data_IF_967387585196
#
_entry.id   IF_967387585196
#
_cell.length_a   1.000
_cell.length_b   1.000
_cell.length_c   1.000
_cell.angle_alpha   90.00
_cell.angle_beta   90.00
_cell.angle_gamma   90.00
#
_symmetry.space_group_name_H-M   'P 1'
#
loop_
_entity.id
_entity.type
_entity.pdbx_description
1 polymer ?
#
# COMPACT_ATOMS: atom_id res chain seq x y z
N UNK A 1 17.59 -9.34 13.95
CA UNK A 1 16.15 -8.50 13.91
C UNK A 1 16.60 -8.06 12.77
N UNK A 2 15.64 -7.54 11.85
CA UNK A 2 15.85 -6.41 11.07
C UNK A 2 16.26 -5.37 11.41
N UNK A 3 16.93 -4.42 10.96
CA UNK A 3 17.07 -3.43 11.50
C UNK A 3 16.90 -2.08 10.64
N UNK A 4 16.22 -0.76 10.61
CA UNK A 4 16.07 0.53 10.17
C UNK A 4 17.74 0.83 9.88
N UNK A 5 17.68 0.98 8.42
CA UNK A 5 18.80 1.92 7.71
C UNK A 5 18.66 3.21 7.66
N UNK A 6 17.32 3.26 7.55
CA UNK A 6 16.69 4.74 7.05
C UNK A 6 15.91 5.70 8.45
N UNK A 7 15.80 6.71 8.42
CA UNK A 7 15.37 7.53 9.37
C UNK A 7 14.06 8.56 8.91
N UNK A 8 13.34 8.92 9.76
CA UNK A 8 12.20 9.72 9.32
C UNK A 8 12.88 11.14 8.64
N UNK A 9 12.54 11.43 7.42
CA UNK A 9 12.51 11.91 6.62
C UNK A 9 13.98 12.18 5.58
N UNK A 10 14.41 10.33 5.58
CA UNK A 10 15.35 9.94 4.97
C UNK A 10 14.53 9.65 3.28
N UNK A 11 15.50 9.45 2.26
CA UNK A 11 14.69 8.71 1.08
C UNK A 11 15.56 7.83 0.54
N UNK A 12 14.97 6.81 0.07
CA UNK A 12 15.93 5.82 -0.50
C UNK A 12 14.77 4.89 -1.98
N UNK A 13 15.76 5.02 -2.34
CA UNK A 13 15.16 3.60 -3.89
C UNK A 13 14.61 2.22 -3.38
N UNK A 14 13.58 2.04 -4.16
CA UNK A 14 12.48 0.50 -4.01
C UNK A 14 12.12 0.85 -4.76
N UNK A 15 12.25 -0.72 -5.32
CA UNK A 15 11.80 -1.45 -6.65
C UNK A 15 10.81 -2.53 -6.32
N UNK A 16 10.19 -2.33 -7.06
CA UNK A 16 8.94 -3.34 -6.99
C UNK A 16 8.87 -4.36 -8.36
N UNK A 17 8.12 -5.65 -8.37
CA UNK A 17 8.17 -5.98 -9.59
C UNK A 17 6.42 -7.37 -9.05
N UNK A 18 5.47 -6.70 -10.01
CA UNK A 18 4.70 -7.20 -10.33
C UNK A 18 4.48 -8.75 -11.52
N UNK A 19 3.67 -9.72 -11.33
CA UNK A 19 3.24 -10.40 -12.62
C UNK A 19 2.73 -10.38 -13.13
N UNK A 20 2.17 -9.91 -14.63
CA UNK A 20 0.87 -9.91 -15.39
C UNK A 20 0.74 -10.98 -15.23
N UNK A 21 -1.10 -11.00 -15.79
CA UNK A 21 -2.13 -12.24 -15.83
C UNK A 21 -1.51 -12.85 -17.16
N UNK A 22 -0.62 -12.27 -18.04
CA UNK A 22 -0.37 -13.54 -19.16
C UNK A 22 1.13 -13.55 -19.10
N UNK A 23 1.60 -13.78 -17.89
CA UNK A 23 2.91 -14.22 -16.90
C UNK A 23 3.84 -13.20 -17.48
N UNK A 24 3.92 -12.31 -17.66
CA UNK A 24 4.94 -10.97 -18.20
C UNK A 24 5.47 -10.56 -16.68
N UNK A 25 6.49 -9.35 -16.84
CA UNK A 25 6.57 -8.73 -15.53
C UNK A 25 6.68 -7.35 -15.51
N UNK A 26 6.21 -6.49 -14.72
CA UNK A 26 6.53 -5.24 -14.82
C UNK A 26 7.78 -5.19 -13.55
N UNK A 27 8.29 -4.23 -13.62
CA UNK A 27 9.51 -3.28 -12.87
C UNK A 27 9.54 -2.33 -12.76
N UNK A 28 9.17 -1.59 -11.23
CA UNK A 28 9.64 -0.05 -11.29
C UNK A 28 10.17 0.04 -9.86
N UNK A 29 10.97 1.05 -10.04
CA UNK A 29 11.82 2.20 -9.38
C UNK A 29 10.86 3.38 -8.76
N UNK A 30 10.87 3.26 -7.72
CA UNK A 30 10.31 4.56 -6.59
C UNK A 30 10.83 5.30 -5.82
N UNK A 31 10.98 6.60 -5.54
CA UNK A 31 11.81 7.37 -4.45
C UNK A 31 10.76 7.03 -3.40
N UNK A 32 11.09 6.51 -2.03
CA UNK A 32 10.60 5.97 -1.00
C UNK A 32 11.16 7.21 0.04
N UNK A 33 9.74 8.43 0.57
CA UNK A 33 10.42 9.05 1.78
C UNK A 33 9.87 8.19 2.95
N UNK A 34 10.78 8.71 4.01
CA UNK A 34 10.22 7.47 4.94
C UNK A 34 9.54 8.36 5.70
N UNK A 35 8.15 8.43 6.21
CA UNK A 35 7.00 9.16 7.37
C UNK A 35 7.42 8.58 8.74
N UNK A 36 7.24 7.53 8.61
CA UNK A 36 7.37 6.87 10.39
C UNK A 36 7.68 5.46 10.31
N UNK A 37 8.22 5.12 11.49
CA UNK A 37 8.47 3.86 11.90
C UNK A 37 8.11 2.89 13.11
N UNK A 38 7.62 1.68 12.50
CA UNK A 38 7.05 0.64 13.30
C UNK A 38 7.67 -0.17 13.65
N UNK A 39 8.49 0.42 15.07
CA UNK A 39 9.60 -0.45 15.46
C UNK A 39 9.20 -1.76 15.86
N UNK A 40 8.11 -1.81 16.22
CA UNK A 40 7.32 -3.13 16.63
C UNK A 40 6.69 -4.24 15.77
N UNK A 41 6.87 -4.06 14.70
CA UNK A 41 6.66 -4.63 13.27
C UNK A 41 8.10 -4.89 12.26
N UNK A 42 9.05 -4.19 12.70
CA UNK A 42 9.98 -4.11 11.40
C UNK A 42 9.80 -3.52 10.79
N UNK A 43 9.45 -2.42 10.31
CA UNK A 43 8.67 -1.52 8.94
C UNK A 43 8.59 -0.22 8.94
N UNK A 44 9.25 0.56 7.89
CA UNK A 44 8.65 1.92 7.37
C UNK A 44 7.14 2.16 6.96
N UNK A 45 6.73 3.33 7.17
CA UNK A 45 6.01 4.09 6.51
C UNK A 45 6.18 5.02 5.58
N UNK A 46 6.17 4.78 4.54
CA UNK A 46 7.10 5.70 2.90
C UNK A 46 5.74 6.19 2.05
N UNK A 47 6.22 7.08 1.80
CA UNK A 47 5.58 8.02 0.72
C UNK A 47 6.35 7.16 -0.49
N UNK A 48 5.35 7.10 -1.53
CA UNK A 48 6.10 6.74 -3.11
C UNK A 48 6.42 8.12 -3.81
N UNK A 49 7.12 9.06 -3.54
CA UNK A 49 7.11 10.24 -3.70
C UNK A 49 7.51 10.70 -5.22
N UNK A 50 8.52 9.87 -5.60
CA UNK A 50 8.54 9.79 -7.75
C UNK A 50 8.77 8.57 -7.99
N UNK A 51 8.36 8.29 -9.34
CA UNK A 51 8.11 7.42 -10.36
C UNK A 51 10.04 7.76 -10.77
N UNK A 52 10.96 6.35 -10.84
CA UNK A 52 12.34 7.08 -11.34
C UNK A 52 12.33 5.97 -12.53
N UNK A 53 11.69 5.12 -12.79
CA UNK A 53 12.57 4.01 -13.74
C UNK A 53 11.27 2.88 -14.03
N UNK A 54 10.99 2.62 -15.29
CA UNK A 54 10.17 1.07 -14.93
C UNK A 54 10.85 -0.03 -16.60
N UNK A 55 10.68 -1.03 -16.33
CA UNK A 55 10.88 -1.64 -17.35
C UNK A 55 9.56 -3.19 -17.78
N UNK A 56 9.28 -3.06 -18.47
CA UNK A 56 8.50 -4.79 -18.87
C UNK A 56 9.48 -6.06 -19.14
N UNK A 57 9.60 -6.95 -18.66
CA UNK A 57 10.46 -8.05 -19.25
C UNK A 57 8.77 -9.24 -19.68
N UNK A 58 9.15 -9.65 -20.52
CA UNK A 58 8.37 -11.13 -20.78
C UNK A 58 8.53 -12.29 -20.01
N UNK A 59 7.83 -13.16 -20.03
CA UNK A 59 7.88 -14.30 -18.97
C UNK A 59 9.31 -15.03 -18.85
N UNK A 60 10.20 -14.75 -19.60
CA UNK A 60 11.45 -15.47 -19.56
C UNK A 60 12.45 -14.57 -18.99
N UNK A 61 11.99 -12.92 -19.01
CA UNK A 61 13.04 -12.26 -18.07
C UNK A 61 13.63 -11.33 -18.75
N UNK A 62 13.70 -11.30 -20.21
CA UNK A 62 14.46 -10.49 -21.35
C UNK A 62 13.27 -9.40 -21.09
N UNK A 63 13.75 -8.19 -21.57
CA UNK A 63 13.50 -6.86 -21.81
C UNK A 63 12.48 -6.69 -22.50
N UNK A 64 11.21 -6.11 -22.89
CA UNK A 64 10.59 -5.64 -23.93
C UNK A 64 11.13 -4.91 -24.23
N UNK A 65 10.98 -4.18 -26.16
CA UNK A 65 10.71 -2.87 -26.44
C UNK A 65 9.81 -2.43 -25.98
N UNK A 66 9.85 -0.90 -26.68
CA UNK A 66 9.07 0.30 -26.31
C UNK A 66 8.21 -0.08 -26.56
N UNK A 67 7.96 -0.85 -28.18
CA UNK A 67 6.46 -0.72 -29.01
C UNK A 67 6.15 -1.90 -28.23
N UNK A 68 6.28 -3.04 -27.72
CA UNK A 68 5.73 -4.04 -27.25
C UNK A 68 5.23 -4.07 -25.44
N UNK A 69 5.07 -2.75 -25.10
CA UNK A 69 4.88 -2.21 -24.07
C UNK A 69 3.59 -2.17 -23.57
N UNK A 70 3.31 -2.58 -22.54
CA UNK A 70 1.39 -2.63 -21.84
C UNK A 70 0.80 -1.52 -21.14
N UNK A 71 0.88 0.13 -22.18
CA UNK A 71 0.52 0.97 -21.60
C UNK A 71 -0.43 1.24 -20.05
N UNK A 72 -1.64 0.42 -20.43
CA UNK A 72 -2.74 0.32 -19.38
C UNK A 72 -2.48 0.15 -17.70
N UNK A 73 -1.21 -1.03 -18.15
CA UNK A 73 -0.78 -1.47 -16.48
C UNK A 73 0.45 -0.49 -16.23
N UNK A 74 1.28 0.38 -17.00
CA UNK A 74 1.92 1.68 -16.76
C UNK A 74 1.29 2.61 -15.93
N UNK A 75 -0.01 2.64 -16.28
CA UNK A 75 -1.08 3.98 -15.74
C UNK A 75 -0.91 3.42 -14.68
N UNK A 76 -1.37 2.14 -14.34
CA UNK A 76 -1.43 1.87 -12.69
C UNK A 76 -0.44 1.63 -12.19
N UNK A 77 0.92 1.49 -12.31
CA UNK A 77 2.14 1.80 -11.88
C UNK A 77 2.55 3.42 -11.37
N UNK A 78 2.15 4.07 -12.30
CA UNK A 78 2.02 5.65 -12.08
C UNK A 78 0.60 6.00 -10.71
N UNK A 79 -0.02 5.50 -11.12
CA UNK A 79 -1.32 5.58 -9.97
C UNK A 79 -1.16 5.40 -8.55
N UNK A 80 0.53 4.85 -8.59
CA UNK A 80 0.40 4.90 -7.04
C UNK A 80 1.55 5.37 -6.63
N UNK A 81 2.18 6.86 -7.36
CA UNK A 81 2.80 7.49 -7.42
C UNK A 81 2.05 8.63 -6.35
N UNK A 82 2.97 9.24 -5.43
CA UNK A 82 2.56 10.01 -4.16
C UNK A 82 1.45 9.09 -3.19
N UNK A 83 2.13 7.68 -3.22
CA UNK A 83 1.00 6.95 -1.98
C UNK A 83 1.91 6.74 -0.91
N UNK A 84 1.18 6.45 0.41
CA UNK A 84 1.97 5.84 1.45
C UNK A 84 1.26 4.70 1.66
N UNK A 85 2.53 4.29 1.89
CA UNK A 85 2.70 2.16 2.10
C UNK A 85 3.56 1.60 3.64
N UNK A 86 3.08 0.79 4.09
CA UNK A 86 4.24 0.00 4.87
C UNK A 86 5.18 -0.99 4.22
N UNK A 87 6.30 -1.05 4.25
CA UNK A 87 7.45 -1.69 3.69
C UNK A 87 8.16 -2.73 4.93
N UNK A 88 8.81 -3.71 4.46
CA UNK A 88 9.89 -3.86 5.77
C UNK A 88 11.11 -3.23 6.00
N UNK A 89 11.84 -3.16 6.67
CA UNK A 89 12.89 -3.10 6.66
C UNK A 89 13.84 -3.68 5.77
N UNK A 90 13.78 -4.48 5.81
CA UNK A 90 15.16 -5.74 4.56
C UNK A 90 14.73 -5.22 3.32
N UNK A 91 13.72 -4.30 2.88
CA UNK A 91 13.37 -3.74 1.39
C UNK A 91 14.77 -2.85 1.28
N UNK A 92 15.44 -2.60 1.82
CA UNK A 92 16.92 -1.66 1.88
C UNK A 92 18.18 -2.52 1.38
N UNK A 93 17.59 -3.62 0.88
CA UNK A 93 18.68 -4.63 0.43
C UNK A 93 19.15 -4.59 -1.21
N UNK A 94 18.36 -3.67 -2.05
CA UNK A 94 18.74 -3.23 -3.26
C UNK A 94 17.73 -4.55 -3.51
N UNK A 95 16.80 -5.41 -3.67
CA UNK A 95 16.32 -6.68 -4.22
C UNK A 95 14.81 -5.67 -4.40
N UNK A 96 14.53 -6.33 -5.33
CA UNK A 96 13.16 -5.90 -5.68
C UNK A 96 11.93 -7.27 -5.22
N UNK A 97 10.87 -5.81 -4.36
CA UNK A 97 9.97 -6.23 -3.73
C UNK A 97 8.84 -6.99 -4.57
N UNK A 98 8.43 -8.47 -4.53
CA UNK A 98 7.39 -9.05 -4.98
C UNK A 98 6.21 -8.91 -4.72
N UNK A 99 5.21 -7.98 -5.66
CA UNK A 99 3.53 -7.72 -4.98
C UNK A 99 3.27 -9.20 -6.55
N UNK A 100 1.81 -8.80 -5.62
CA UNK A 100 0.77 -9.34 -6.36
C UNK A 100 0.12 -8.60 -7.28
N UNK A 101 0.15 -8.63 -8.68
CA UNK A 101 -1.47 -7.91 -9.39
C UNK A 101 -2.04 -7.10 -8.79
N UNK A 102 -3.21 -7.70 -8.24
CA UNK A 102 -4.16 -7.30 -7.27
C UNK A 102 -3.64 -6.11 -6.39
N UNK A 103 -1.78 -5.60 -6.45
CA UNK A 103 -1.69 -4.77 -5.26
C UNK A 103 -1.88 -3.35 -6.48
N UNK A 104 -1.99 -3.33 -7.68
CA UNK A 104 -2.10 -2.41 -8.79
C UNK A 104 -3.39 -1.80 -9.03
N UNK A 105 -4.18 -2.98 -8.98
CA UNK A 105 -5.87 -3.02 -9.39
C UNK A 105 -6.54 -2.38 -8.20
N UNK A 106 -6.18 -2.61 -6.88
CA UNK A 106 -6.59 -1.80 -5.70
C UNK A 106 -7.41 -3.19 -4.91
N UNK A 107 -7.81 -4.31 -5.54
CA UNK A 107 -8.11 -5.15 -5.04
C UNK A 107 -7.94 -5.92 -3.89
N UNK A 108 -6.82 -5.73 -3.72
CA UNK A 108 -5.77 -5.98 -2.21
C UNK A 108 -5.44 -4.33 -1.44
N UNK A 109 -5.67 -3.81 -0.42
CA UNK A 109 -5.07 -3.05 0.44
C UNK A 109 -4.17 -3.27 1.02
N UNK A 110 -2.93 -3.38 0.68
CA UNK A 110 -1.61 -3.39 0.92
C UNK A 110 -1.26 -1.87 0.53
N UNK A 111 -1.57 -1.30 -0.43
CA UNK A 111 -1.66 0.38 0.05
C UNK A 111 -2.57 1.32 1.01
N UNK A 112 -2.18 0.79 2.15
CA UNK A 112 -3.28 1.17 2.70
C UNK A 112 -3.01 2.93 2.41
N UNK A 113 -4.44 3.48 1.93
CA UNK A 113 -4.79 4.70 1.72
C UNK A 113 -4.80 5.48 3.19
N UNK A 114 -3.83 6.47 2.81
CA UNK A 114 -3.86 7.20 4.69
C UNK A 114 -5.12 7.89 4.39
N UNK A 115 -5.62 8.22 3.64
CA UNK A 115 -6.64 8.72 3.22
C UNK A 115 -8.15 7.64 3.90
N UNK A 116 -8.11 6.29 3.64
CA UNK A 116 -9.02 5.46 3.98
C UNK A 116 -8.99 5.21 5.53
N UNK A 117 -7.46 5.26 5.80
CA UNK A 117 -7.14 5.00 7.66
C UNK A 117 -7.68 6.06 8.27
N UNK A 118 -7.85 6.89 8.07
CA UNK A 118 -8.45 8.48 8.55
C UNK A 118 -10.28 7.94 8.46
N UNK A 119 -10.59 7.63 7.44
CA UNK A 119 -11.99 7.43 7.32
C UNK A 119 -12.36 6.69 7.86
N UNK A 120 -11.48 5.37 7.85
CA UNK A 120 -12.49 4.19 8.66
C UNK A 120 -12.08 4.65 10.42
N UNK A 121 -10.91 5.32 11.04
CA UNK A 121 -10.41 5.51 12.22
C UNK A 121 -12.04 6.50 12.48
N UNK A 122 -12.64 7.41 11.50
CA UNK A 122 -13.42 7.83 12.18
C UNK A 122 -14.70 7.26 12.09
N UNK A 123 -15.31 6.44 10.72
CA UNK A 123 -16.06 5.33 10.88
C UNK A 123 -16.26 4.30 12.10
N UNK A 124 -14.74 3.64 12.52
CA UNK A 124 -14.88 3.00 13.87
C UNK A 124 -15.09 3.86 15.38
N UNK A 125 -14.59 5.06 15.23
CA UNK A 125 -15.16 6.00 16.11
C UNK A 125 -16.68 6.44 16.32
N UNK A 126 -17.51 6.56 15.32
CA UNK A 126 -18.84 6.60 14.65
C UNK A 126 -19.58 5.32 15.52
N UNK A 127 -18.96 4.37 15.12
CA UNK A 127 -19.47 3.25 15.30
C UNK A 127 -19.60 2.81 16.97
N UNK A 128 -18.62 3.17 17.55
CA UNK A 128 -18.26 2.90 18.80
C UNK A 128 -19.40 4.04 19.84
N UNK A 129 -19.26 5.33 19.38
CA UNK A 129 -20.03 6.08 19.82
C UNK A 129 -21.66 6.08 19.73
N UNK A 130 -22.19 5.28 18.90
CA UNK A 130 -23.40 4.63 18.51
C UNK A 130 -23.48 3.54 19.76
N UNK A 131 -22.56 2.73 19.53
CA UNK A 131 -23.15 1.65 20.85
C UNK A 131 -23.10 2.17 22.31
N UNK A 132 -22.07 3.22 22.17
CA UNK A 132 -21.94 3.70 23.69
C UNK A 132 -23.32 4.29 24.57
N UNK A 133 -24.20 5.39 23.10
CA UNK A 133 -25.03 5.70 23.49
C UNK A 133 -26.26 5.04 23.60
N UNK A 134 -26.11 3.51 22.66
CA UNK A 134 -27.27 3.13 22.68
C UNK A 134 -28.06 1.92 23.72
N UNK A 135 -28.33 2.45 25.41
CA UNK A 135 -29.21 1.67 26.18
C UNK A 135 -29.72 2.75 26.97
N UNK A 136 -30.68 3.86 26.53
CA UNK A 136 -31.64 4.51 27.39
C UNK A 136 -32.69 4.42 26.71
N UNK A 137 -33.87 4.11 26.50
CA UNK A 137 -34.84 4.27 26.26
C UNK A 137 -35.84 3.24 26.04
N UNK A 138 -36.52 1.95 26.32
CA UNK A 138 -37.84 2.03 26.76
C UNK A 138 -38.28 0.94 27.56
N UNK A 139 -38.32 1.09 28.90
CA UNK A 139 -38.94 0.42 29.74
C UNK A 139 -40.25 1.00 30.49
N UNK A 140 -41.00 0.79 30.15
CA UNK A 140 -42.54 1.32 30.14
C UNK A 140 -43.55 -0.04 30.02
N UNK A 141 -43.52 -1.26 30.53
CA UNK A 141 -44.31 -2.31 29.60
C UNK A 141 -45.67 -1.96 30.71
N UNK A 142 -46.70 -1.69 29.74
CA UNK A 142 -48.53 -1.20 30.32
C UNK A 142 -48.89 -3.14 30.29
N UNK A 143 -48.79 -3.58 32.03
CA UNK A 143 -50.05 -4.43 32.32
C UNK A 143 -50.94 -3.92 33.56
N UNK A 144 -51.62 -4.16 33.23
CA UNK A 144 -53.03 -3.66 34.29
C UNK A 144 -54.56 -4.25 33.40
N UNK A 145 -54.96 -5.44 34.26
CA UNK A 145 -56.44 -5.94 33.80
C UNK A 145 -57.40 -5.44 33.41
#
# INVERSE_FOLDING_TARGET
MPQAHYQIGDSFNVQFAWRLPDGDYLRAIFQADVLDLVQGADKYIVKLSQFLAGREDDAEGYPKQIEALKGEYWDLVRAITGRTITIAYEVDDGHPIYLRFATLTGEHNYFTRHEDAAVIARGIEARMRRLAGGDMGDSSGEVEE
#
